data_IF_975746618979
#
_entry.id   IF_975746618979
#
_cell.length_a   1.000
_cell.length_b   1.000
_cell.length_c   1.000
_cell.angle_alpha   90.00
_cell.angle_beta   90.00
_cell.angle_gamma   90.00
#
_symmetry.space_group_name_H-M   'P 1'
#
loop_
_entity.id
_entity.type
_entity.pdbx_description
1 polymer ?
#
# COMPACT_ATOMS: atom_id res chain seq x y z
N UNK A 1 38.83 2.51 7.81
CA UNK A 1 37.69 2.05 8.14
C UNK A 1 37.21 1.18 6.91
N UNK A 2 36.93 -0.17 7.52
CA UNK A 2 36.78 -0.98 6.84
C UNK A 2 34.83 -1.02 6.74
N UNK A 3 34.44 -1.09 5.43
CA UNK A 3 33.02 -0.74 5.40
C UNK A 3 32.30 -1.95 6.14
N UNK A 4 31.05 -2.02 6.75
CA UNK A 4 31.03 -2.77 7.81
C UNK A 4 29.10 -3.22 6.67
N UNK A 5 29.33 -2.69 5.63
CA UNK A 5 28.47 -3.73 4.44
C UNK A 5 29.08 -4.34 3.80
N UNK A 6 28.43 -5.21 3.78
CA UNK A 6 28.34 -6.13 2.70
C UNK A 6 27.72 -5.78 0.79
N UNK A 7 27.39 -4.76 0.62
CA UNK A 7 26.61 -3.96 0.07
C UNK A 7 27.59 -3.05 -0.82
N UNK A 8 27.65 -3.14 -1.82
CA UNK A 8 28.16 -1.60 -2.77
C UNK A 8 27.11 -0.57 -2.86
N UNK A 9 27.75 0.42 -3.08
CA UNK A 9 26.71 1.81 -3.23
C UNK A 9 26.23 1.97 -4.37
N UNK A 10 26.90 1.07 -5.51
CA UNK A 10 25.07 0.63 -6.44
C UNK A 10 24.44 0.35 -6.15
N UNK A 11 24.60 -1.15 -5.11
CA UNK A 11 23.24 -1.69 -5.04
C UNK A 11 22.46 -1.02 -3.98
N UNK A 12 22.82 -0.09 -3.03
CA UNK A 12 21.93 0.77 -2.18
C UNK A 12 21.40 1.87 -3.13
N UNK A 13 21.73 2.48 -4.04
CA UNK A 13 21.05 3.10 -5.21
C UNK A 13 20.08 2.84 -5.87
N UNK A 14 20.33 1.43 -6.42
CA UNK A 14 19.40 0.98 -6.88
C UNK A 14 18.54 0.42 -6.39
N UNK A 15 18.58 0.04 -4.89
CA UNK A 15 17.39 -0.19 -3.70
C UNK A 15 16.60 0.71 -3.79
N UNK A 16 17.31 2.21 -3.64
CA UNK A 16 17.09 3.56 -3.40
C UNK A 16 15.99 3.76 -4.78
N UNK A 17 15.99 3.25 -5.55
CA UNK A 17 15.45 3.62 -7.03
C UNK A 17 14.09 2.58 -7.15
N UNK A 18 14.45 1.27 -7.19
CA UNK A 18 13.24 0.70 -6.57
C UNK A 18 11.95 1.33 -5.68
N UNK A 19 12.21 1.14 -4.75
CA UNK A 19 11.67 2.15 -3.33
C UNK A 19 10.88 3.81 -3.94
N UNK A 20 11.58 4.47 -4.98
CA UNK A 20 11.25 5.80 -5.31
C UNK A 20 9.88 5.41 -6.54
N UNK A 21 10.64 3.98 -7.60
CA UNK A 21 9.57 3.59 -8.54
C UNK A 21 7.90 3.10 -7.66
N UNK A 22 8.25 2.48 -7.10
CA UNK A 22 7.01 2.06 -5.78
C UNK A 22 6.25 2.95 -5.14
N UNK A 23 6.85 4.13 -4.55
CA UNK A 23 6.32 4.73 -4.25
C UNK A 23 5.66 6.20 -5.54
N UNK A 24 5.98 6.20 -6.56
CA UNK A 24 5.28 6.77 -7.33
C UNK A 24 4.25 5.66 -8.15
N UNK A 25 3.92 4.95 -8.20
CA UNK A 25 3.20 3.85 -8.56
C UNK A 25 2.19 4.03 -7.38
N UNK A 26 2.42 4.11 -5.65
CA UNK A 26 1.62 4.19 -4.95
C UNK A 26 0.78 5.57 -4.65
N UNK A 27 1.65 6.29 -5.19
CA UNK A 27 1.32 8.17 -5.24
C UNK A 27 -0.29 8.22 -6.51
N UNK A 28 0.07 7.27 -7.87
CA UNK A 28 -0.96 7.36 -8.56
C UNK A 28 -2.29 6.09 -8.26
N UNK A 29 -1.61 5.51 -7.76
CA UNK A 29 -3.01 4.08 -7.18
C UNK A 29 -3.46 5.00 -6.36
N UNK A 30 -3.00 5.32 -5.30
CA UNK A 30 -3.64 5.98 -4.12
C UNK A 30 -4.65 7.79 -4.24
N UNK A 31 -4.19 7.49 -5.40
CA UNK A 31 -5.23 9.17 -6.34
C UNK A 31 -6.35 8.58 -6.89
N UNK A 32 -5.71 7.70 -7.79
CA UNK A 32 -6.91 7.08 -8.66
C UNK A 32 -8.05 6.38 -7.70
N UNK A 33 -7.69 5.61 -6.22
CA UNK A 33 -8.32 5.00 -5.85
C UNK A 33 -9.59 5.74 -5.04
N UNK A 34 -8.86 7.24 -4.35
CA UNK A 34 -9.05 8.23 -4.14
C UNK A 34 -10.70 8.77 -4.75
N UNK A 35 -10.11 9.09 -6.39
CA UNK A 35 -10.89 9.51 -7.43
C UNK A 35 -12.17 8.48 -7.21
N UNK A 36 -12.00 7.19 -7.56
CA UNK A 36 -12.82 6.20 -7.38
C UNK A 36 -13.85 6.25 -6.33
N UNK A 37 -13.63 6.59 -5.00
CA UNK A 37 -14.18 6.50 -4.15
C UNK A 37 -14.57 7.57 -3.87
N UNK A 38 -14.63 8.86 -4.58
CA UNK A 38 -15.26 9.61 -4.37
C UNK A 38 -16.36 10.06 -5.35
N UNK A 39 -15.97 10.13 -6.56
CA UNK A 39 -16.74 9.99 -7.95
C UNK A 39 -17.73 8.91 -7.87
N UNK A 40 -17.72 7.46 -7.66
CA UNK A 40 -18.56 6.51 -8.11
C UNK A 40 -19.08 6.16 -6.63
N UNK A 41 -18.30 5.44 -5.72
CA UNK A 41 -18.92 4.91 -4.49
C UNK A 41 -19.12 5.47 -3.56
N UNK A 42 -19.04 6.95 -3.36
CA UNK A 42 -19.77 7.88 -2.50
C UNK A 42 -21.05 8.50 -3.06
N UNK A 43 -21.01 8.28 -4.67
CA UNK A 43 -22.12 8.82 -5.09
C UNK A 43 -23.51 7.74 -4.79
N UNK A 44 -23.08 6.70 -5.09
CA UNK A 44 -24.29 5.15 -5.73
C UNK A 44 -24.43 4.74 -4.25
N UNK A 45 -23.60 4.77 -3.00
CA UNK A 45 -24.12 4.19 -2.10
C UNK A 45 -23.71 4.77 -0.87
N UNK A 46 -24.64 5.47 0.32
CA UNK A 46 -24.66 6.10 1.21
C UNK A 46 -23.84 5.89 1.88
N UNK A 47 -23.63 4.56 2.90
CA UNK A 47 -22.97 4.15 3.73
C UNK A 47 -21.91 3.87 3.32
N UNK A 48 -21.37 4.29 2.13
CA UNK A 48 -19.74 4.29 1.50
C UNK A 48 -19.13 5.97 1.49
N UNK A 49 -20.44 6.93 2.03
CA UNK A 49 -19.96 8.00 1.81
C UNK A 49 -18.84 8.75 3.14
N UNK A 50 -18.41 7.80 4.08
CA UNK A 50 -17.43 7.97 4.80
C UNK A 50 -15.94 7.43 3.81
N UNK A 51 -16.14 7.16 3.15
CA UNK A 51 -15.38 7.21 1.83
C UNK A 51 -14.76 8.20 1.28
N UNK A 52 -15.46 9.25 0.79
CA UNK A 52 -15.25 10.05 0.30
C UNK A 52 -14.01 11.41 0.66
N UNK A 53 -13.11 11.27 0.22
CA UNK A 53 -12.64 12.62 0.13
C UNK A 53 -13.26 13.97 -0.45
N UNK A 54 -13.62 14.33 0.52
CA UNK A 54 -14.51 15.69 0.65
C UNK A 54 -13.72 16.96 0.92
N UNK A 55 -12.42 16.71 1.21
CA UNK A 55 -11.34 17.99 0.77
C UNK A 55 -10.02 17.89 1.40
N UNK A 56 -9.20 18.18 0.91
CA UNK A 56 -7.45 17.96 0.38
C UNK A 56 -7.45 18.88 1.65
N UNK A 57 -7.48 17.98 3.11
CA UNK A 57 -7.40 18.40 4.56
C UNK A 57 -5.78 17.98 4.81
N UNK A 58 -5.19 18.28 5.68
CA UNK A 58 -3.82 17.85 6.00
C UNK A 58 -3.58 16.47 6.39
N UNK A 59 -5.15 16.08 7.06
CA UNK A 59 -5.24 14.28 6.98
C UNK A 59 -5.64 13.79 5.69
N UNK A 60 -5.64 14.04 4.60
CA UNK A 60 -5.27 13.50 3.91
C UNK A 60 -3.91 13.44 3.15
N UNK A 61 -3.23 14.46 3.36
CA UNK A 61 -1.86 14.82 3.53
C UNK A 61 -1.21 13.86 3.81
N UNK A 62 -0.93 13.55 5.49
CA UNK A 62 -1.02 12.75 6.07
C UNK A 62 -0.58 11.45 5.40
N UNK A 63 -2.06 10.68 5.35
CA UNK A 63 -2.86 9.40 4.78
C UNK A 63 -1.89 9.00 3.60
N UNK A 64 -1.43 10.16 2.87
CA UNK A 64 -1.13 10.13 1.44
C UNK A 64 0.47 9.86 1.75
N UNK A 65 1.12 10.35 2.62
CA UNK A 65 2.62 10.58 2.76
C UNK A 65 2.85 8.91 3.82
N UNK A 66 2.24 8.43 4.70
CA UNK A 66 2.30 7.19 4.92
C UNK A 66 1.80 6.24 4.26
N UNK A 67 1.14 6.43 2.88
CA UNK A 67 0.87 5.47 1.98
C UNK A 67 2.06 5.56 1.06
N UNK A 68 2.69 6.90 0.56
CA UNK A 68 4.42 6.80 -0.02
C UNK A 68 5.17 5.92 0.86
N UNK A 69 5.72 6.33 2.26
CA UNK A 69 6.52 5.21 2.56
C UNK A 69 6.76 4.58 3.28
N UNK A 70 4.94 3.66 2.90
CA UNK A 70 4.72 2.36 3.05
C UNK A 70 5.12 1.65 1.93
N UNK A 71 4.92 2.13 0.59
CA UNK A 71 5.01 2.01 -0.97
C UNK A 71 6.41 1.89 -1.32
N UNK A 72 7.19 3.52 -0.55
CA UNK A 72 9.01 3.33 -0.70
C UNK A 72 9.62 1.62 -0.34
N UNK A 73 8.84 1.57 1.59
CA UNK A 73 9.87 0.24 1.78
C UNK A 73 8.90 -0.72 1.13
N UNK A 74 8.00 -0.71 0.52
CA UNK A 74 7.93 -2.28 -0.23
C UNK A 74 8.42 -2.31 -1.72
N UNK A 75 8.50 -1.57 -2.05
CA UNK A 75 10.01 -1.36 -3.54
C UNK A 75 11.12 -1.28 -2.81
N UNK A 76 11.77 -1.28 -1.87
CA UNK A 76 13.25 -1.62 -1.66
C UNK A 76 12.84 -3.34 -0.91
N UNK A 77 11.99 -3.61 -0.07
CA UNK A 77 11.43 -4.86 -0.30
C UNK A 77 11.45 -5.79 -0.85
N UNK A 78 10.48 -5.60 -1.75
CA UNK A 78 10.06 -6.21 -2.97
C UNK A 78 11.28 -6.95 -3.79
N UNK A 79 12.17 -5.52 -4.34
CA UNK A 79 13.64 -5.97 -4.75
C UNK A 79 14.55 -7.03 -4.04
N UNK A 80 14.48 -7.08 -2.72
CA UNK A 80 15.14 -8.04 -2.42
C UNK A 80 14.69 -9.48 -2.16
N UNK A 81 13.23 -9.58 -1.76
CA UNK A 81 12.63 -10.66 -2.12
C UNK A 81 12.99 -11.21 -3.84
N UNK A 82 12.81 -11.02 -4.64
CA UNK A 82 12.21 -11.35 -5.45
C UNK A 82 13.83 -11.06 -6.23
N UNK A 83 14.80 -11.46 -5.74
CA UNK A 83 15.82 -11.17 -5.89
C UNK A 83 16.30 -12.10 -7.57
N UNK A 84 16.02 -13.17 -7.66
CA UNK A 84 16.15 -14.70 -8.11
C UNK A 84 15.22 -15.51 -8.58
N UNK A 85 13.68 -15.48 -8.27
CA UNK A 85 12.47 -16.59 -7.66
C UNK A 85 11.78 -15.84 -8.57
N UNK A 86 11.65 -16.57 -9.70
CA UNK A 86 10.27 -16.59 -10.62
C UNK A 86 8.85 -16.66 -9.88
N UNK A 87 8.81 -17.52 -8.96
CA UNK A 87 7.85 -18.09 -7.97
C UNK A 87 6.91 -17.37 -8.10
N UNK A 88 5.37 -17.36 -8.49
CA UNK A 88 4.33 -16.09 -8.59
C UNK A 88 3.71 -16.32 -7.14
N UNK A 89 4.08 -17.03 -6.15
CA UNK A 89 3.21 -17.20 -4.74
C UNK A 89 4.05 -16.55 -3.81
N UNK A 90 5.34 -15.94 -4.64
CA UNK A 90 6.59 -14.85 -3.37
C UNK A 90 6.01 -13.99 -3.58
N UNK A 91 6.06 -13.81 -5.02
CA UNK A 91 5.38 -11.90 -5.54
C UNK A 91 3.87 -11.70 -4.54
N UNK A 92 2.74 -12.58 -4.75
CA UNK A 92 1.76 -12.37 -4.34
C UNK A 92 1.63 -12.21 -3.16
N UNK A 93 2.40 -13.24 -1.99
CA UNK A 93 2.52 -12.95 -0.79
C UNK A 93 3.34 -11.77 -0.30
N UNK A 94 4.41 -11.44 -0.92
CA UNK A 94 4.93 -9.99 -0.24
C UNK A 94 4.08 -9.03 -0.40
N UNK A 95 3.24 -8.92 -1.40
CA UNK A 95 2.05 -8.13 -2.28
C UNK A 95 1.20 -7.95 -0.67
N UNK A 96 0.13 -9.32 -0.37
CA UNK A 96 -0.29 -9.76 0.60
C UNK A 96 -0.25 -9.33 1.80
N UNK A 97 1.08 -9.20 2.47
CA UNK A 97 1.83 -8.98 3.85
C UNK A 97 1.56 -7.16 3.60
N UNK A 98 2.33 -6.93 2.85
CA UNK A 98 1.87 -5.48 2.79
C UNK A 98 0.80 -4.80 3.25
N UNK A 99 -0.30 -5.61 1.98
CA UNK A 99 -1.41 -4.83 2.12
C UNK A 99 -2.74 -5.15 3.24
N UNK A 100 -2.31 -6.84 3.73
CA UNK A 100 -2.48 -6.50 4.54
C UNK A 100 -2.28 -5.81 6.52
N UNK A 101 -0.97 -5.76 6.39
CA UNK A 101 -0.61 -5.10 7.59
C UNK A 101 -0.92 -3.80 7.69
N UNK A 102 -0.89 -3.31 6.34
CA UNK A 102 -1.60 -1.85 6.30
C UNK A 102 -3.19 -1.67 6.13
N UNK A 103 -3.62 -2.68 6.19
CA UNK A 103 -5.29 -2.86 6.32
C UNK A 103 -5.46 -3.08 8.17
N UNK A 104 -4.81 -3.38 8.81
CA UNK A 104 -4.85 -3.98 9.81
C UNK A 104 -4.86 -2.65 10.56
N UNK A 105 -3.77 -2.28 10.09
CA UNK A 105 -2.85 -0.65 11.03
C UNK A 105 -4.27 0.51 11.04
N UNK A 106 -5.12 0.30 9.71
CA UNK A 106 -5.96 1.12 9.26
C UNK A 106 -7.57 0.83 10.33
N UNK A 107 -7.22 -0.36 10.66
CA UNK A 107 -8.20 -1.05 11.09
C UNK A 107 -8.68 -0.77 12.92
N UNK A 108 -6.70 -0.81 13.29
CA UNK A 108 -6.75 -0.58 14.68
C UNK A 108 -7.00 1.26 14.88
N UNK A 109 -6.27 2.10 13.95
CA UNK A 109 -6.76 3.08 14.29
C UNK A 109 -7.65 3.98 13.80
N UNK A 110 -8.80 3.29 13.11
CA UNK A 110 -9.96 2.95 13.04
C UNK A 110 -10.81 3.10 14.38
N UNK A 111 -10.35 1.96 14.89
CA UNK A 111 -11.16 1.41 16.31
C UNK A 111 -11.08 2.80 17.59
N UNK A 112 -9.33 2.79 17.52
CA UNK A 112 -9.30 4.44 18.34
C UNK A 112 -9.34 5.13 18.45
N UNK A 113 -9.62 5.76 16.97
CA UNK A 113 -9.61 7.39 16.84
C UNK A 113 -10.97 7.62 16.02
N UNK A 114 -11.78 6.81 14.96
CA UNK A 114 -13.17 6.85 15.00
C UNK A 114 -14.09 5.78 15.76
N UNK A 115 -14.54 6.27 16.81
CA UNK A 115 -15.52 5.10 17.30
C UNK A 115 -16.71 4.45 16.48
N UNK A 116 -16.63 4.26 15.35
CA UNK A 116 -17.58 3.25 14.59
C UNK A 116 -18.03 2.19 14.08
N UNK A 117 -16.64 1.16 14.62
CA UNK A 117 -17.10 0.07 14.50
C UNK A 117 -16.85 -0.15 16.73
N UNK A 118 -18.11 0.13 17.36
CA UNK A 118 -18.49 -0.23 18.29
C UNK A 118 -18.80 -1.41 18.76
N UNK A 119 -17.41 -2.37 18.68
CA UNK A 119 -17.92 -3.66 19.50
C UNK A 119 -17.80 -3.82 20.75
N UNK A 120 -18.98 -3.59 21.47
CA UNK A 120 -19.66 -3.87 22.44
C UNK A 120 -19.61 -5.20 22.69
N UNK A 121 -19.12 -5.60 23.20
CA UNK A 121 -19.37 -7.27 24.43
C UNK A 121 -20.51 -7.82 23.96
N UNK A 122 -20.61 -8.62 23.36
CA UNK A 122 -21.67 -9.62 23.32
C UNK A 122 -22.74 -9.17 21.90
N UNK A 123 -22.32 -8.22 21.09
CA UNK A 123 -22.75 -8.11 19.30
C UNK A 123 -21.69 -7.94 18.61
N UNK A 124 -22.40 -8.42 17.20
CA UNK A 124 -21.94 -8.78 16.46
C UNK A 124 -21.76 -7.27 15.36
N UNK A 125 -21.10 -6.83 15.21
CA UNK A 125 -21.34 -5.54 14.13
C UNK A 125 -22.18 -5.68 12.82
N UNK A 126 -23.26 -5.07 12.46
CA UNK A 126 -24.05 -4.86 11.13
C UNK A 126 -23.23 -4.93 10.19
N UNK A 127 -23.21 -6.22 9.10
CA UNK A 127 -22.06 -6.12 7.73
C UNK A 127 -22.39 -4.73 7.48
N UNK A 128 -23.02 -3.84 7.29
CA UNK A 128 -23.15 -2.32 6.66
C UNK A 128 -22.04 -1.53 7.44
N UNK A 129 -21.73 -2.08 8.40
CA UNK A 129 -20.25 -0.57 9.36
C UNK A 129 -19.09 -1.61 8.78
N UNK A 130 -19.15 -2.92 8.99
CA UNK A 130 -17.78 -3.71 7.86
C UNK A 130 -17.74 -2.94 6.85
N UNK A 131 -18.44 -3.04 6.10
CA UNK A 131 -18.46 -2.66 4.47
C UNK A 131 -17.13 -1.74 4.45
N UNK A 132 -17.41 -0.80 5.02
CA UNK A 132 -16.07 0.27 4.66
C UNK A 132 -15.00 -0.24 5.01
N UNK A 133 -14.84 -0.87 5.95
CA UNK A 133 -13.27 -1.27 6.14
C UNK A 133 -12.67 -2.38 5.57
N UNK A 134 -13.92 -3.21 5.03
CA UNK A 134 -13.27 -4.13 4.29
C UNK A 134 -13.25 -3.68 2.68
N UNK A 135 -13.88 -2.76 2.13
CA UNK A 135 -13.58 -2.08 0.97
C UNK A 135 -12.23 -1.24 1.14
N UNK A 136 -11.87 -0.07 2.46
CA UNK A 136 -10.61 0.01 2.84
C UNK A 136 -9.06 -0.46 2.83
N UNK A 137 -9.22 -2.07 3.38
CA UNK A 137 -8.74 -3.45 2.93
C UNK A 137 -8.55 -3.67 1.81
N UNK A 138 -9.18 -3.81 1.07
CA UNK A 138 -9.24 -4.52 -0.41
C UNK A 138 -8.29 -3.50 -0.92
N UNK A 139 -8.78 -1.91 -0.88
CA UNK A 139 -7.65 -0.86 -1.44
C UNK A 139 -5.98 -0.92 -0.80
N UNK A 140 -5.94 -1.10 0.48
CA UNK A 140 -4.84 -1.48 0.31
C UNK A 140 -3.93 -2.63 0.24
N UNK A 141 -4.90 -3.59 -0.52
CA UNK A 141 -3.74 -4.82 -1.22
C UNK A 141 -3.85 -4.25 -2.61
N UNK A 142 -4.80 -3.97 -3.27
CA UNK A 142 -4.95 -3.35 -4.30
C UNK A 142 -3.24 -2.31 -4.66
N UNK A 143 -3.51 -1.76 -3.51
CA UNK A 143 -2.34 -0.30 -3.97
C UNK A 143 -1.20 -1.01 -3.98
N UNK A 144 -0.73 -2.28 -3.02
CA UNK A 144 0.46 -2.74 -3.02
C UNK A 144 0.55 -3.70 -4.49
N UNK A 145 -0.67 -4.22 -4.86
CA UNK A 145 -0.67 -5.12 -5.91
C UNK A 145 0.07 -4.14 -7.52
N UNK A 146 -0.87 -2.58 -7.53
CA UNK A 146 -0.34 -1.79 -8.52
C UNK A 146 1.24 -1.03 -8.07
N UNK A 147 2.05 -1.03 -6.95
CA UNK A 147 3.29 -1.48 -6.53
C UNK A 147 3.55 -2.17 -7.15
N UNK A 148 3.69 -3.42 -7.15
CA UNK A 148 4.41 -4.65 -7.51
C UNK A 148 4.17 -4.48 -8.77
N UNK A 149 3.08 -4.08 -9.76
CA UNK A 149 3.10 -4.53 -11.23
C UNK A 149 3.83 -3.48 -11.67
N UNK A 150 3.93 -2.36 -10.94
CA UNK A 150 4.89 -1.35 -11.66
C UNK A 150 6.40 -1.49 -11.74
N UNK A 151 6.61 -1.98 -10.32
CA UNK A 151 8.55 -2.74 -10.31
C UNK A 151 8.87 -3.95 -10.95
N UNK A 152 7.39 -4.59 -11.33
CA UNK A 152 8.07 -5.68 -12.35
C UNK A 152 7.74 -5.36 -13.69
N UNK A 153 7.26 -4.04 -13.92
CA UNK A 153 7.57 -3.85 -15.58
C UNK A 153 8.59 -2.98 -15.42
N UNK A 154 9.45 -1.73 -14.71
CA UNK A 154 10.46 -1.72 -14.32
C UNK A 154 11.45 -2.50 -14.41
N UNK A 155 11.30 -3.48 -13.43
CA UNK A 155 12.36 -4.82 -14.23
C UNK A 155 12.66 -5.13 -15.00
N UNK A 156 11.39 -5.54 -15.75
CA UNK A 156 11.49 -6.47 -17.17
C UNK A 156 11.90 -5.29 -18.33
N UNK A 157 12.02 -4.07 -18.06
CA UNK A 157 12.31 -2.66 -19.46
C UNK A 157 13.94 -2.87 -18.79
N UNK A 158 14.61 -3.15 -17.46
CA UNK A 158 16.02 -3.01 -17.51
C UNK A 158 16.24 -2.04 -16.49
N UNK A 159 15.07 -0.74 -16.16
CA UNK A 159 15.11 0.40 -15.43
C UNK A 159 15.72 0.01 -14.17
N UNK A 160 15.50 -1.11 -13.63
CA UNK A 160 16.06 -1.22 -12.42
C UNK A 160 17.07 -2.80 -12.48
N UNK A 161 18.16 -2.66 -12.15
CA UNK A 161 19.09 -3.84 -12.33
C UNK A 161 18.63 -5.21 -11.12
N UNK A 162 18.42 -6.51 -11.79
CA UNK A 162 18.05 -7.21 -10.28
C UNK A 162 19.70 -7.48 -9.74
N UNK A 163 19.19 -7.71 -8.25
CA UNK A 163 20.66 -7.79 -7.10
C UNK A 163 21.44 -8.90 -7.48
N UNK A 164 22.45 -8.93 -7.72
CA UNK A 164 23.74 -9.81 -8.37
C UNK A 164 23.96 -9.22 -10.17
N UNK A 165 23.81 -7.82 -10.22
CA UNK A 165 24.62 -7.53 -11.73
C UNK A 165 25.52 -6.57 -12.15
#
# INVERSE_FOLDING_TARGET
MKDLSNFTAAERLESLKAGAVAAFGVFWGFGAIALVNSLILAQRWDFLAGLQVRAIDLNFAFKGSIALLAGFLFGVTYRYGIRRDTNPQLKSGVVLAFGLVRAFGQLDAGLFFEAGLSFEAGKMPALQELLPFVVRSVESVLLFAIAGFVLDWAIGRSWIKPFDS
#
